data_IF_020399377513
#
_entry.id   IF_020399377513
#
_cell.length_a   1.000
_cell.length_b   1.000
_cell.length_c   1.000
_cell.angle_alpha   90.00
_cell.angle_beta   90.00
_cell.angle_gamma   90.00
#
_symmetry.space_group_name_H-M   'P 1'
#
loop_
_entity.id
_entity.type
_entity.pdbx_description
1 polymer ?
#
# COMPACT_ATOMS: atom_id res chain seq x y z
N UNK A 1 -9.72 -10.29 24.94
CA UNK A 1 -8.75 -9.79 24.07
C UNK A 1 -7.82 -9.10 24.83
N UNK A 2 -6.88 -8.67 24.79
CA UNK A 2 -6.05 -7.80 25.55
C UNK A 2 -5.14 -7.03 24.48
N UNK A 3 -5.12 -5.58 24.10
CA UNK A 3 -4.38 -4.99 23.02
C UNK A 3 -3.26 -5.01 23.17
N UNK A 4 -2.50 -5.20 22.35
CA UNK A 4 -0.77 -5.04 22.42
C UNK A 4 -0.46 -4.23 21.57
N UNK A 5 -1.36 -3.60 20.54
CA UNK A 5 -0.54 -2.34 20.13
C UNK A 5 -0.18 -1.35 21.12
N UNK A 6 1.26 -1.03 20.45
CA UNK A 6 1.77 0.60 20.78
C UNK A 6 1.00 1.73 20.36
N UNK A 7 0.78 1.56 18.76
CA UNK A 7 0.06 2.70 18.44
C UNK A 7 -0.66 2.53 17.06
N UNK A 8 -1.38 2.90 16.04
CA UNK A 8 -2.17 3.28 15.04
C UNK A 8 -1.75 4.05 13.76
N UNK A 9 -1.84 3.47 12.90
CA UNK A 9 -1.66 4.43 11.68
C UNK A 9 -2.51 4.56 10.72
N UNK A 10 -2.41 5.67 9.73
CA UNK A 10 -3.90 5.83 8.78
C UNK A 10 -3.36 6.51 7.65
N UNK A 11 -3.78 6.05 6.42
CA UNK A 11 -3.38 6.14 5.18
C UNK A 11 -4.65 6.70 4.41
N UNK A 12 -3.87 7.63 3.38
CA UNK A 12 -5.69 8.11 2.51
C UNK A 12 -5.28 7.62 1.17
N UNK A 13 -6.07 7.06 0.01
CA UNK A 13 -5.94 6.85 -0.99
C UNK A 13 -7.33 6.44 -1.84
N UNK A 14 -7.33 6.70 -2.70
CA UNK A 14 -8.29 6.68 -3.75
C UNK A 14 -9.20 4.72 -4.30
N UNK A 15 -8.14 4.18 -3.87
CA UNK A 15 -8.51 3.15 -4.50
C UNK A 15 -8.06 1.78 -2.85
N UNK A 16 -8.81 1.48 -2.40
CA UNK A 16 -8.70 0.25 -1.25
C UNK A 16 -6.71 -0.09 -1.27
N UNK A 17 -6.40 -0.57 -2.19
CA UNK A 17 -5.20 -1.23 -2.87
C UNK A 17 -4.06 0.02 -2.33
N UNK A 18 -4.15 1.07 -2.44
CA UNK A 18 -3.42 2.29 -2.50
C UNK A 18 -3.24 2.56 -1.48
N UNK A 19 -4.44 2.90 -0.45
CA UNK A 19 -4.38 3.10 1.01
C UNK A 19 -3.83 2.14 2.11
N UNK A 20 -3.92 0.75 1.42
CA UNK A 20 -3.39 -0.43 2.12
C UNK A 20 -2.08 -0.55 1.67
N UNK A 21 -1.64 -0.46 0.91
CA UNK A 21 -0.70 -0.21 0.56
C UNK A 21 1.03 0.80 1.36
N UNK A 22 -0.03 1.75 1.38
CA UNK A 22 0.80 3.16 2.50
C UNK A 22 0.29 3.38 3.52
N UNK A 23 -0.38 2.84 3.98
CA UNK A 23 -0.80 1.91 5.74
C UNK A 23 0.48 1.05 6.07
N UNK A 24 0.72 0.51 5.30
CA UNK A 24 1.43 -1.12 5.73
C UNK A 24 2.89 -0.46 5.88
N UNK A 25 3.28 0.59 4.64
CA UNK A 25 4.65 1.20 4.69
C UNK A 25 4.81 2.57 6.25
N UNK A 26 3.62 2.99 6.68
CA UNK A 26 3.57 3.67 8.07
C UNK A 26 4.07 3.04 8.89
N UNK A 27 3.16 1.28 9.30
CA UNK A 27 3.60 0.70 10.34
C UNK A 27 4.94 0.22 10.83
N UNK A 28 5.88 0.23 9.85
CA UNK A 28 7.02 -0.04 9.59
C UNK A 28 8.22 0.55 8.71
N UNK A 29 9.60 1.28 8.76
CA UNK A 29 10.35 1.51 7.93
C UNK A 29 10.80 0.71 7.06
N UNK A 30 11.13 -0.88 7.68
CA UNK A 30 11.49 -1.71 6.73
C UNK A 30 10.34 -2.66 6.32
N UNK A 31 9.53 -2.08 6.27
CA UNK A 31 8.16 -3.02 5.41
C UNK A 31 8.13 -2.30 4.00
N UNK A 32 8.19 -2.28 3.02
CA UNK A 32 7.80 -1.74 1.59
C UNK A 32 6.86 -1.50 0.93
N UNK A 33 5.87 -2.34 1.59
CA UNK A 33 4.50 -2.60 1.29
C UNK A 33 3.91 -3.84 1.59
N UNK A 34 2.95 -4.27 0.27
CA UNK A 34 2.43 -5.63 0.94
C UNK A 34 3.14 -6.87 -0.04
N UNK A 35 4.41 -7.09 0.58
CA UNK A 35 5.20 -8.02 -0.47
C UNK A 35 5.33 -9.60 -0.09
N UNK A 36 5.22 -10.31 -0.98
CA UNK A 36 5.31 -11.73 -0.55
C UNK A 36 5.97 -12.55 -0.73
N UNK A 37 7.18 -12.20 -0.48
CA UNK A 37 8.30 -12.80 0.19
C UNK A 37 9.32 -12.10 1.27
N UNK A 38 8.68 -11.67 2.20
CA UNK A 38 9.05 -11.66 3.53
C UNK A 38 8.53 -12.54 4.60
N UNK A 39 8.03 -14.07 4.50
CA UNK A 39 7.52 -14.39 4.87
C UNK A 39 6.76 -16.22 3.82
N UNK A 40 7.58 -17.06 4.73
CA UNK A 40 7.20 -18.05 3.98
C UNK A 40 5.75 -18.52 3.71
N UNK A 41 4.54 -19.43 3.23
CA UNK A 41 3.47 -19.76 3.39
C UNK A 41 3.21 -20.92 4.90
N UNK A 42 2.15 -20.07 5.83
CA UNK A 42 2.06 -20.87 6.72
C UNK A 42 0.76 -21.20 6.88
N UNK A 43 -0.34 -22.12 7.06
CA UNK A 43 -1.55 -22.39 6.82
C UNK A 43 -1.97 -21.89 8.70
N UNK A 44 -1.51 -22.25 9.35
CA UNK A 44 -1.37 -22.29 10.87
C UNK A 44 -1.60 -20.82 11.35
N UNK A 45 -0.51 -19.75 10.64
CA UNK A 45 0.04 -18.45 11.10
C UNK A 45 -1.52 -17.86 10.28
N UNK A 46 -2.03 -18.15 9.25
CA UNK A 46 -3.38 -17.85 8.04
C UNK A 46 -4.53 -17.89 9.06
N UNK A 47 -4.78 -18.67 10.18
CA UNK A 47 -5.93 -19.13 11.15
C UNK A 47 -6.06 -18.36 12.00
N UNK A 48 -4.57 -17.93 12.45
CA UNK A 48 -3.92 -17.28 14.27
C UNK A 48 -4.06 -15.86 13.83
N UNK A 49 -4.47 -15.11 14.14
CA UNK A 49 -4.42 -13.90 13.99
C UNK A 49 -2.93 -12.93 14.75
N UNK A 50 -2.46 -13.26 13.94
CA UNK A 50 -1.00 -12.43 14.31
C UNK A 50 -0.34 -11.39 13.87
N UNK A 51 0.49 -10.82 13.99
CA UNK A 51 1.22 -9.34 13.57
C UNK A 51 1.42 -9.06 12.22
N UNK A 52 2.20 -10.48 11.85
CA UNK A 52 2.74 -10.97 10.57
C UNK A 52 1.49 -11.73 9.68
N UNK A 53 0.84 -11.85 10.33
CA UNK A 53 -0.10 -12.43 9.27
C UNK A 53 -0.37 -11.90 7.49
N UNK A 54 -0.73 -11.08 7.74
CA UNK A 54 -0.31 -10.28 6.58
C UNK A 54 0.70 -10.37 5.00
N UNK A 55 1.72 -10.82 5.65
CA UNK A 55 2.79 -11.04 4.94
C UNK A 55 2.94 -12.87 4.70
N UNK A 56 2.40 -13.21 5.19
CA UNK A 56 1.80 -14.67 4.99
C UNK A 56 0.71 -14.71 4.04
N UNK A 57 -0.22 -14.06 4.34
CA UNK A 57 -1.10 -14.18 3.25
C UNK A 57 -0.93 -13.68 2.41
N UNK A 58 0.30 -12.44 2.38
CA UNK A 58 0.84 -12.15 0.62
C UNK A 58 1.17 -13.32 0.00
N UNK A 59 2.42 -14.13 0.72
CA UNK A 59 2.55 -15.72 0.56
C UNK A 59 2.16 -16.85 -0.20
N UNK A 60 0.68 -16.73 0.69
CA UNK A 60 -0.24 -17.57 -0.03
C UNK A 60 -1.06 -17.69 -1.22
N UNK A 61 -1.16 -15.88 -1.48
CA UNK A 61 -1.50 -15.61 -2.91
C UNK A 61 -0.54 -15.65 -3.86
N UNK A 62 0.18 -15.41 -3.51
CA UNK A 62 1.29 -15.40 -4.59
C UNK A 62 1.99 -16.99 -4.74
N UNK A 63 1.35 -18.10 -3.47
CA UNK A 63 1.72 -19.73 -3.67
C UNK A 63 -0.29 -20.30 -4.67
N UNK A 64 -0.80 -19.58 -4.98
CA UNK A 64 -1.90 -19.72 -5.94
C UNK A 64 -2.72 -20.49 -4.93
N UNK A 65 -3.12 -19.59 -3.87
CA UNK A 65 -4.34 -20.07 -2.81
C UNK A 65 -5.42 -19.53 -3.59
N UNK A 66 -6.62 -20.29 -3.34
CA UNK A 66 -7.79 -19.62 -3.94
C UNK A 66 -8.64 -18.67 -2.85
N UNK A 67 -9.08 -17.69 -3.30
CA UNK A 67 -9.71 -16.78 -2.36
C UNK A 67 -10.64 -17.75 -1.41
N UNK A 68 -11.52 -18.44 -1.57
CA UNK A 68 -12.09 -19.15 -0.97
C UNK A 68 -11.71 -20.17 0.32
N UNK A 69 -10.54 -20.54 -0.27
CA UNK A 69 -9.44 -21.02 0.71
C UNK A 69 -8.93 -20.20 1.97
N UNK A 70 -8.60 -19.04 1.60
CA UNK A 70 -8.26 -18.02 2.27
C UNK A 70 -9.36 -17.44 3.10
N UNK A 71 -10.51 -17.04 3.00
CA UNK A 71 -11.75 -17.41 3.27
C UNK A 71 -11.97 -18.26 4.79
N UNK A 72 -11.46 -19.28 4.55
CA UNK A 72 -12.05 -20.24 5.34
C UNK A 72 -11.18 -20.41 6.23
N UNK A 73 -9.87 -19.99 6.08
CA UNK A 73 -8.91 -20.06 7.38
C UNK A 73 -8.53 -18.77 7.82
N UNK A 74 -8.99 -17.43 6.88
CA UNK A 74 -8.54 -16.38 7.83
C UNK A 74 -9.98 -15.25 8.02
N UNK A 75 -10.77 -15.95 7.80
CA UNK A 75 -12.50 -14.81 7.79
C UNK A 75 -12.28 -13.42 7.36
N UNK A 76 -11.56 -13.28 6.96
CA UNK A 76 -11.26 -12.02 6.04
C UNK A 76 -12.58 -11.97 4.98
N UNK A 77 -12.99 -11.26 4.79
CA UNK A 77 -14.04 -10.91 3.64
C UNK A 77 -13.14 -10.86 2.13
N UNK A 78 -13.87 -12.01 1.35
CA UNK A 78 -13.76 -12.31 -0.09
C UNK A 78 -13.13 -10.87 -0.90
N UNK A 79 -13.89 -9.28 -0.62
CA UNK A 79 -13.75 -8.59 -1.05
C UNK A 79 -12.43 -7.99 -0.96
N UNK A 80 -12.05 -8.14 0.27
CA UNK A 80 -10.29 -7.53 0.58
C UNK A 80 -9.48 -8.42 0.29
N UNK A 81 -9.81 -10.01 -0.21
CA UNK A 81 -8.80 -10.59 -0.49
C UNK A 81 -8.90 -10.50 -2.12
N UNK A 82 -9.53 -10.65 -2.57
CA UNK A 82 -9.41 -9.57 -4.01
C UNK A 82 -9.09 -8.55 -4.34
N UNK A 83 -9.31 -8.12 -3.69
CA UNK A 83 -8.35 -6.63 -3.69
C UNK A 83 -6.61 -6.95 -3.18
N UNK A 84 -6.21 -7.58 -2.21
CA UNK A 84 -4.93 -7.81 -1.84
C UNK A 84 -4.75 -8.71 -3.28
N UNK A 85 -5.06 -9.99 -3.86
CA UNK A 85 -4.96 -10.69 -4.72
C UNK A 85 -4.96 -9.59 -6.03
N UNK A 86 -5.26 -8.41 -6.05
CA UNK A 86 -4.60 -7.28 -7.67
C UNK A 86 -3.38 -7.30 -6.98
N UNK A 87 -2.70 -6.90 -6.05
CA UNK A 87 -1.47 -6.40 -5.62
C UNK A 87 -0.22 -7.45 -6.31
N UNK A 88 -0.91 -8.91 -5.90
CA UNK A 88 0.19 -9.87 -6.00
C UNK A 88 -0.28 -9.85 -7.49
N UNK A 89 -1.19 -9.84 -8.02
CA UNK A 89 -0.83 -10.13 -9.59
C UNK A 89 -0.25 -9.23 -10.43
N UNK A 90 -0.30 -7.88 -9.81
CA UNK A 90 0.69 -6.60 -10.68
C UNK A 90 2.48 -6.89 -10.06
N UNK A 91 2.49 -7.89 -9.20
CA UNK A 91 3.36 -7.87 -8.70
C UNK A 91 4.27 -9.26 -9.45
N UNK A 92 3.66 -10.21 -9.61
CA UNK A 92 3.58 -11.37 -10.36
C UNK A 92 4.01 -10.72 -11.68
N UNK A 93 3.51 -9.86 -11.98
CA UNK A 93 3.37 -9.28 -13.96
C UNK A 93 5.10 -8.42 -13.79
N UNK A 94 5.31 -7.60 -12.65
CA UNK A 94 6.78 -6.78 -12.74
C UNK A 94 8.05 -8.16 -12.73
N UNK A 95 7.93 -8.76 -11.78
CA UNK A 95 8.64 -9.90 -11.57
C UNK A 95 9.03 -10.76 -12.59
N UNK A 96 7.96 -10.73 -13.84
CA UNK A 96 8.41 -11.07 -15.02
C UNK A 96 9.32 -10.03 -16.03
N UNK A 97 9.60 -9.13 -15.76
CA UNK A 97 9.78 -7.70 -16.50
C UNK A 97 11.37 -7.90 -15.93
N UNK A 98 12.41 -7.80 -16.47
CA UNK A 98 13.62 -7.82 -16.36
C UNK A 98 14.66 -6.08 -16.11
N UNK A 99 14.11 -5.49 -17.05
CA UNK A 99 15.01 -4.11 -17.27
C UNK A 99 13.88 -2.67 -17.45
N UNK A 100 12.93 -2.95 -18.63
CA UNK A 100 12.33 -1.55 -18.86
C UNK A 100 10.41 -2.37 -18.40
N UNK A 101 10.18 -1.20 -17.78
CA UNK A 101 8.58 -1.37 -17.45
C UNK A 101 7.80 -0.51 -19.16
N UNK A 102 6.80 -1.28 -18.97
CA UNK A 102 5.75 -0.65 -19.37
C UNK A 102 5.01 0.49 -18.88
N UNK A 103 5.17 1.86 -19.81
CA UNK A 103 4.24 2.75 -19.09
C UNK A 103 2.55 2.65 -18.33
N UNK A 104 2.08 1.11 -18.93
CA UNK A 104 0.87 1.26 -18.72
C UNK A 104 1.08 0.74 -17.12
N UNK A 105 1.70 -0.58 -16.97
CA UNK A 105 1.75 -1.41 -15.80
C UNK A 105 2.99 -0.20 -14.85
N UNK A 106 3.82 0.53 -15.17
CA UNK A 106 3.95 1.65 -14.38
C UNK A 106 2.83 2.64 -13.76
N UNK A 107 1.94 3.20 -13.98
CA UNK A 107 0.87 3.78 -14.05
C UNK A 107 -0.31 2.53 -13.18
N UNK A 108 -0.34 1.71 -13.47
CA UNK A 108 -0.75 0.81 -12.86
C UNK A 108 -0.72 0.45 -11.32
N UNK A 109 0.53 0.33 -11.31
CA UNK A 109 1.22 0.14 -10.31
C UNK A 109 1.26 1.64 -8.91
N UNK A 110 1.40 2.07 -9.57
CA UNK A 110 1.70 3.18 -8.26
C UNK A 110 0.45 3.88 -8.69
N UNK A 111 -0.82 3.54 -9.40
CA UNK A 111 -2.40 4.07 -8.49
C UNK A 111 -2.69 3.01 -7.63
N UNK A 112 -1.99 1.74 -7.86
CA UNK A 112 -2.53 0.91 -6.38
C UNK A 112 -1.62 0.63 -5.55
N UNK A 113 -0.70 1.86 -5.61
CA UNK A 113 -0.12 1.81 -4.42
C UNK A 113 1.68 1.77 -4.15
N UNK A 114 2.09 1.49 -5.00
CA UNK A 114 3.32 0.31 -5.27
C UNK A 114 4.77 1.66 -4.73
N UNK A 115 5.31 1.57 -4.22
CA UNK A 115 6.45 2.41 -4.32
C UNK A 115 7.78 2.11 -5.25
N UNK A 116 8.15 3.48 -5.45
CA UNK A 116 9.26 3.59 -6.38
C UNK A 116 10.30 2.21 -5.68
N UNK A 117 10.54 2.09 -4.27
CA UNK A 117 11.37 1.06 -4.19
C UNK A 117 11.35 -0.19 -4.22
N UNK A 118 9.37 -0.60 -3.98
CA UNK A 118 8.76 -2.03 -4.21
C UNK A 118 9.53 -2.36 -5.98
N UNK A 119 9.04 -1.32 -6.67
CA UNK A 119 9.04 -1.94 -8.00
C UNK A 119 10.25 -2.02 -8.64
N UNK A 120 11.21 -1.60 -7.94
CA UNK A 120 12.54 -1.38 -8.33
C UNK A 120 13.10 -2.91 -7.74
N UNK A 121 13.01 -3.28 -6.48
CA UNK A 121 13.01 -4.75 -6.03
C UNK A 121 12.31 -5.89 -6.81
N UNK A 122 11.26 -6.02 -7.55
CA UNK A 122 10.45 -6.60 -8.61
C UNK A 122 11.59 -6.79 -9.78
N UNK A 123 11.58 -5.81 -10.09
CA UNK A 123 12.49 -5.77 -11.55
C UNK A 123 13.78 -6.25 -11.26
N UNK A 124 14.23 -6.61 -10.27
CA UNK A 124 15.85 -6.07 -9.99
C UNK A 124 16.67 -5.18 -10.29
N UNK A 125 15.92 -3.85 -10.12
CA UNK A 125 16.53 -2.45 -10.83
C UNK A 125 16.99 -1.93 -9.84
N UNK A 126 17.31 -0.38 -9.90
CA UNK A 126 17.44 0.81 -8.73
C UNK A 126 16.47 1.65 -8.73
N UNK A 127 16.15 2.12 -7.37
CA UNK A 127 14.74 3.19 -6.88
C UNK A 127 15.27 4.44 -7.96
N UNK A 128 16.38 4.69 -8.16
CA UNK A 128 16.46 6.27 -8.87
C UNK A 128 16.36 5.57 -10.61
N UNK A 129 16.52 4.73 -11.24
CA UNK A 129 16.01 4.08 -12.54
C UNK A 129 14.77 4.48 -12.39
N UNK A 130 13.91 3.80 -11.72
CA UNK A 130 12.45 3.74 -11.44
C UNK A 130 11.94 5.08 -11.50
N UNK A 131 12.30 6.13 -10.54
CA UNK A 131 11.79 7.51 -10.43
C UNK A 131 12.02 8.09 -11.56
N UNK A 132 13.45 7.96 -12.32
CA UNK A 132 13.54 8.44 -13.66
C UNK A 132 12.30 8.45 -14.58
N UNK A 133 12.32 7.03 -14.79
CA UNK A 133 11.27 6.58 -15.73
C UNK A 133 10.16 7.32 -15.63
N UNK A 134 9.36 7.15 -14.11
CA UNK A 134 8.09 7.92 -14.14
C UNK A 134 8.10 9.30 -14.25
N UNK A 135 9.13 9.79 -13.98
CA UNK A 135 8.75 11.67 -14.25
C UNK A 135 8.92 11.65 -15.45
N UNK A 136 10.00 11.30 -16.78
CA UNK A 136 9.99 11.38 -17.83
C UNK A 136 8.57 10.99 -18.93
N UNK A 137 7.78 9.75 -17.88
CA UNK A 137 6.10 9.59 -18.28
C UNK A 137 4.85 9.97 -17.50
N UNK A 138 5.74 11.72 -17.05
CA UNK A 138 5.00 12.59 -15.88
C UNK A 138 3.75 11.60 -15.49
N UNK A 139 4.08 10.86 -14.47
CA UNK A 139 3.70 10.04 -13.67
C UNK A 139 3.88 10.50 -11.91
N UNK A 140 3.46 11.67 -11.85
CA UNK A 140 3.57 12.32 -10.92
C UNK A 140 2.59 12.57 -9.82
N UNK A 141 2.44 12.76 -8.69
CA UNK A 141 1.28 12.59 -7.54
C UNK A 141 0.57 13.38 -7.83
N UNK A 142 -0.46 13.84 -7.36
CA UNK A 142 -1.48 14.72 -7.08
C UNK A 142 -1.44 15.16 -5.55
N UNK A 143 -1.92 16.85 -5.27
CA UNK A 143 -2.45 16.90 -4.01
C UNK A 143 -3.75 17.18 -4.13
N UNK A 144 -4.63 16.21 -2.96
CA UNK A 144 -5.79 16.66 -2.88
C UNK A 144 -6.63 16.71 -1.57
N UNK A 145 -6.87 17.56 -1.05
CA UNK A 145 -8.10 18.18 -0.07
C UNK A 145 -8.83 17.51 0.06
N UNK A 146 -9.30 16.96 1.83
CA UNK A 146 -10.11 16.39 2.12
C UNK A 146 -11.73 16.75 2.26
N UNK A 147 -12.35 17.21 1.56
CA UNK A 147 -14.01 18.04 1.69
C UNK A 147 -15.19 16.45 2.04
N UNK A 148 -15.61 16.98 3.13
CA UNK A 148 -16.32 16.06 3.20
C UNK A 148 -17.98 15.90 2.18
N UNK A 149 -17.90 16.86 1.36
CA UNK A 149 -19.22 16.69 0.78
C UNK A 149 -18.53 16.39 -0.61
N UNK A 150 -17.65 15.58 -0.89
CA UNK A 150 -17.30 14.78 -1.93
C UNK A 150 -16.94 16.08 -2.99
N UNK A 151 -16.45 17.29 -2.87
CA UNK A 151 -16.73 18.30 -4.03
C UNK A 151 -17.51 19.05 -4.26
N UNK A 152 -19.15 18.60 -3.73
CA UNK A 152 -20.00 19.32 -3.71
C UNK A 152 -19.78 20.73 -3.33
N UNK A 153 -19.10 21.34 -2.84
CA UNK A 153 -19.18 22.63 -1.91
C UNK A 153 -17.81 22.74 -2.13
N UNK A 154 -17.33 24.06 -2.84
CA UNK A 154 -15.67 24.66 -2.44
C UNK A 154 -15.91 25.28 -0.80
N UNK A 155 -14.44 24.13 -0.47
CA UNK A 155 -14.67 24.73 1.43
C UNK A 155 -13.67 25.21 1.60
N UNK A 156 -13.66 26.43 2.34
CA UNK A 156 -12.73 27.38 2.60
C UNK A 156 -11.96 27.23 3.59
N UNK A 157 -12.20 26.49 4.30
CA UNK A 157 -11.60 25.56 5.50
C UNK A 157 -10.97 24.15 5.17
N UNK A 158 -9.56 24.28 5.26
CA UNK A 158 -8.79 23.22 5.71
C UNK A 158 -8.82 22.40 6.39
N UNK A 159 -9.53 21.19 6.41
CA UNK A 159 -9.38 20.65 7.33
C UNK A 159 -8.50 19.97 7.94
N UNK A 160 -7.63 20.71 9.36
CA UNK A 160 -6.34 20.19 9.80
C UNK A 160 -6.98 19.39 10.75
N UNK A 161 -7.13 17.85 10.87
CA UNK A 161 -7.51 16.78 11.63
C UNK A 161 -6.93 17.13 13.01
N UNK A 162 -6.96 18.19 14.01
CA UNK A 162 -6.23 18.55 15.20
C UNK A 162 -7.29 17.84 16.16
N UNK A 163 -8.20 16.94 16.37
CA UNK A 163 -8.61 16.48 17.57
C UNK A 163 -7.77 14.60 17.82
N UNK A 164 -7.15 14.37 18.77
CA UNK A 164 -6.89 13.47 19.79
C UNK A 164 -5.83 12.02 19.44
N UNK A 165 -4.62 12.94 19.07
CA UNK A 165 -3.13 11.64 19.88
C UNK A 165 -3.13 10.86 18.48
N UNK A 166 -3.23 11.42 17.10
CA UNK A 166 -2.48 10.65 16.39
C UNK A 166 -1.06 11.03 15.85
N UNK A 167 -0.08 10.73 15.97
CA UNK A 167 1.24 11.25 15.28
C UNK A 167 1.04 11.50 14.15
N UNK A 168 0.37 12.49 13.16
CA UNK A 168 0.82 12.90 11.86
C UNK A 168 2.09 13.37 11.54
N UNK A 169 3.47 13.32 11.33
CA UNK A 169 4.64 13.57 10.63
C UNK A 169 4.16 14.80 10.26
N UNK A 170 4.47 15.97 11.46
CA UNK A 170 4.54 17.60 11.29
C UNK A 170 6.22 17.80 10.99
N UNK A 171 6.19 17.69 9.67
CA UNK A 171 7.34 18.73 8.37
C UNK A 171 7.04 20.16 8.67
N UNK A 172 7.32 20.25 9.85
CA UNK A 172 7.00 22.00 10.31
C UNK A 172 8.21 22.72 10.39
N UNK A 173 8.35 23.10 9.25
CA UNK A 173 8.78 23.88 8.44
C UNK A 173 7.93 24.82 7.22
N UNK A 174 7.19 25.20 7.20
CA UNK A 174 5.87 26.01 6.20
C UNK A 174 4.56 25.04 6.48
N UNK A 175 3.93 25.53 6.71
CA UNK A 175 2.34 25.18 7.21
C UNK A 175 1.38 24.68 5.79
N UNK A 176 2.04 23.73 5.54
CA UNK A 176 0.94 22.93 4.29
C UNK A 176 0.74 21.37 5.19
N UNK A 177 0.24 20.70 5.47
CA UNK A 177 -0.44 19.20 5.87
C UNK A 177 -0.42 18.81 4.47
N UNK A 178 0.77 18.20 4.16
CA UNK A 178 1.28 17.44 2.67
C UNK A 178 0.98 16.00 3.09
N UNK A 179 0.05 15.11 2.26
CA UNK A 179 -0.07 13.72 2.28
C UNK A 179 0.96 13.54 0.65
N UNK A 180 1.96 13.23 1.37
CA UNK A 180 3.16 12.94 0.25
C UNK A 180 2.54 11.40 -0.31
N UNK A 181 2.57 11.02 -1.64
CA UNK A 181 2.37 10.35 -2.46
C UNK A 181 4.05 9.50 -2.60
N UNK A 182 4.65 8.76 -1.98
CA UNK A 182 5.33 8.28 -2.08
C UNK A 182 5.42 6.76 -2.54
#
# INVERSE_FOLDING_TARGET
SSMKSVGEVMAIGRTFEEAFQKALRMVDESVNGFDPNLKPVNDDELKTPTDKRMFVLAAALKAGYSIDKLYDLTKIDRWFLSKMKNIIDITLELEKLNCAIPEALLKQAKNNGFSDKQIAKFIKGSELAVRKQRRECNIIPFVKQIDTVAGEVNIIFLLALLQLNIFIITVASINKLFVFDL
#
